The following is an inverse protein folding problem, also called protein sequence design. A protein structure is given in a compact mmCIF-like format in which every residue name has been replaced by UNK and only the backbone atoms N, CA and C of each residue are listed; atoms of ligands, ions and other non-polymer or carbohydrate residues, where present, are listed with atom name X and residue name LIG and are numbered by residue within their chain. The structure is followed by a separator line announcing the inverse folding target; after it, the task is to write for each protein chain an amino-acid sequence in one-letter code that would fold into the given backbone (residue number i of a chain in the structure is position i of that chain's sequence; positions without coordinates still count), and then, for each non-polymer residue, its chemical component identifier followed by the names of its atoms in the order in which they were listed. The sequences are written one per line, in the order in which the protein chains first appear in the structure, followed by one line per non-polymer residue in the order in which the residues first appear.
data_IF_588697462379
#
_entry.id   IF_588697462379
#
_cell.length_a   1.000
_cell.length_b   1.000
_cell.length_c   1.000
_cell.angle_alpha   90.00
_cell.angle_beta   90.00
_cell.angle_gamma   90.00
#
_symmetry.space_group_name_H-M   'P 1'
#
loop_
_entity.id
_entity.type
_entity.pdbx_description
1 polymer ?
#
# COMPACT_ATOMS: atom_id res chain seq x y z
N UNK A 1 -24.86 27.24 -41.27
CA UNK A 1 -24.48 25.76 -40.87
C UNK A 1 -23.30 26.26 -40.51
N UNK A 2 -22.77 26.22 -39.44
CA UNK A 2 -21.79 26.71 -38.43
C UNK A 2 -20.90 25.03 -38.29
N UNK A 3 -20.30 24.15 -38.97
CA UNK A 3 -19.68 23.48 -38.71
C UNK A 3 -18.34 23.88 -37.31
N UNK A 4 -18.97 23.71 -36.39
CA UNK A 4 -17.85 23.55 -35.50
C UNK A 4 -16.71 22.67 -34.62
N UNK A 5 -15.71 22.23 -35.83
CA UNK A 5 -15.07 21.37 -35.72
C UNK A 5 -14.38 21.75 -34.17
N UNK A 6 -14.40 20.80 -33.01
CA UNK A 6 -14.19 20.86 -31.73
C UNK A 6 -12.80 20.25 -32.01
N UNK A 7 -11.37 20.85 -32.80
CA UNK A 7 -10.68 19.78 -32.14
C UNK A 7 -10.20 19.55 -30.71
N UNK A 8 -10.54 18.12 -30.24
CA UNK A 8 -10.64 17.91 -29.36
C UNK A 8 -8.30 18.25 -29.44
N UNK A 9 -8.37 18.98 -28.64
CA UNK A 9 -6.71 18.85 -28.42
C UNK A 9 -6.42 17.87 -27.24
N UNK A 10 -6.11 16.66 -28.19
CA UNK A 10 -5.16 15.91 -27.54
C UNK A 10 -3.89 16.35 -27.09
N UNK A 11 -3.47 16.19 -26.00
CA UNK A 11 -2.07 16.26 -25.66
C UNK A 11 -1.38 15.86 -26.75
N UNK A 12 -0.09 16.34 -26.91
CA UNK A 12 0.74 15.68 -28.03
C UNK A 12 1.22 14.65 -27.56
N UNK A 13 1.30 13.66 -28.19
CA UNK A 13 1.73 12.17 -27.79
C UNK A 13 3.22 11.88 -26.77
N UNK A 14 4.02 13.06 -27.39
CA UNK A 14 5.44 12.92 -26.36
C UNK A 14 4.84 13.33 -25.49
N UNK A 15 4.00 14.11 -24.79
CA UNK A 15 3.41 14.40 -23.29
C UNK A 15 3.17 13.27 -22.64
N UNK A 16 2.29 12.36 -23.72
CA UNK A 16 1.93 10.99 -22.60
C UNK A 16 2.63 10.25 -22.02
N UNK A 17 3.93 9.77 -23.10
CA UNK A 17 5.34 9.29 -22.81
C UNK A 17 5.57 9.02 -21.65
N UNK A 18 5.44 9.91 -20.37
CA UNK A 18 5.73 10.14 -19.09
C UNK A 18 5.08 9.12 -18.07
N UNK A 19 5.57 8.24 -17.48
CA UNK A 19 4.76 6.92 -16.59
C UNK A 19 3.81 6.78 -15.89
N UNK A 20 2.99 5.41 -16.76
CA UNK A 20 2.04 4.77 -16.28
C UNK A 20 1.69 5.21 -15.08
N UNK A 21 0.60 6.07 -14.79
CA UNK A 21 0.41 6.38 -13.11
C UNK A 21 0.04 5.33 -12.53
N UNK A 22 -0.57 4.25 -12.80
CA UNK A 22 -0.82 3.50 -12.18
C UNK A 22 0.39 2.67 -11.85
N UNK A 23 1.04 2.32 -12.58
CA UNK A 23 2.70 1.19 -12.07
C UNK A 23 3.75 2.70 -11.19
N UNK A 24 3.35 3.81 -11.33
CA UNK A 24 3.96 4.76 -10.40
C UNK A 24 3.50 4.47 -9.25
N UNK A 25 1.98 4.63 -8.55
CA UNK A 25 1.56 4.69 -7.45
C UNK A 25 1.78 3.38 -6.78
N UNK A 26 1.76 2.16 -7.74
CA UNK A 26 2.04 0.89 -7.18
C UNK A 26 3.39 0.56 -6.38
N UNK A 27 4.49 1.12 -7.09
CA UNK A 27 5.76 1.30 -7.12
C UNK A 27 5.94 1.98 -5.55
N UNK A 28 5.31 3.36 -5.55
CA UNK A 28 5.22 3.86 -4.68
C UNK A 28 4.27 3.06 -3.30
N UNK A 29 3.53 2.69 -3.48
CA UNK A 29 2.78 1.38 -2.26
C UNK A 29 3.91 0.20 -1.84
N UNK A 30 4.63 -0.26 -2.69
CA UNK A 30 5.06 -1.03 -2.17
C UNK A 30 6.98 -0.96 -2.04
N UNK A 31 7.84 0.56 -2.01
CA UNK A 31 8.34 1.09 -1.55
C UNK A 31 7.80 1.61 -0.03
N UNK A 32 6.64 2.51 0.30
CA UNK A 32 5.90 2.02 1.52
C UNK A 32 5.82 0.91 2.36
N UNK A 33 5.80 -0.13 1.78
CA UNK A 33 5.74 -1.51 2.46
C UNK A 33 6.99 -1.84 2.95
N UNK A 34 8.11 -1.78 1.90
CA UNK A 34 9.67 -2.22 2.47
C UNK A 34 10.17 -0.86 3.57
N UNK A 35 9.57 0.26 3.47
CA UNK A 35 9.80 1.05 4.65
C UNK A 35 9.36 1.08 5.94
N UNK A 36 7.99 0.52 5.65
CA UNK A 36 7.23 0.31 6.91
C UNK A 36 7.90 -1.18 8.02
N UNK A 37 8.16 -1.98 7.05
CA UNK A 37 8.43 -3.44 7.79
C UNK A 37 10.15 -2.78 8.19
N UNK A 38 10.98 -1.97 7.87
CA UNK A 38 12.14 -1.80 8.46
C UNK A 38 12.03 -1.29 10.05
N UNK A 39 12.29 -1.56 10.94
CA UNK A 39 12.77 -1.01 11.72
C UNK A 39 13.90 -1.16 12.68
N UNK A 40 14.84 0.07 12.66
CA UNK A 40 15.69 -0.17 13.02
C UNK A 40 15.72 0.80 14.41
N UNK A 41 16.34 0.37 15.20
CA UNK A 41 16.61 0.80 16.56
C UNK A 41 17.10 2.01 17.01
N UNK A 42 17.70 2.74 16.15
CA UNK A 42 18.64 3.79 16.33
C UNK A 42 17.57 5.03 16.77
N UNK A 43 17.78 5.60 17.91
CA UNK A 43 16.77 6.77 17.83
C UNK A 43 15.66 6.99 17.90
N UNK A 44 15.11 7.88 17.37
CA UNK A 44 13.72 7.49 16.37
C UNK A 44 12.93 6.96 15.58
N UNK A 45 14.20 6.43 14.46
CA UNK A 45 14.07 5.51 13.63
C UNK A 45 12.84 4.19 13.35
N UNK A 46 12.88 4.30 14.48
CA UNK A 46 11.77 2.63 14.70
C UNK A 46 10.38 3.51 14.58
N UNK A 47 10.56 4.61 14.33
CA UNK A 47 8.96 5.70 14.30
C UNK A 47 8.87 6.03 12.77
N UNK A 48 10.10 7.22 12.51
CA UNK A 48 9.90 7.49 11.49
C UNK A 48 9.66 6.65 9.91
N UNK A 49 10.87 5.59 10.22
CA UNK A 49 10.38 4.67 8.97
C UNK A 49 9.29 4.34 8.71
N UNK A 50 8.43 3.39 9.29
CA UNK A 50 7.37 3.36 9.28
C UNK A 50 5.92 4.63 8.63
N UNK A 51 6.15 5.55 9.80
CA UNK A 51 5.78 6.71 9.10
C UNK A 51 5.17 7.32 7.61
N UNK A 52 7.04 7.39 7.72
CA UNK A 52 7.27 7.32 5.80
C UNK A 52 6.44 6.29 4.86
N UNK A 53 6.78 5.15 5.43
CA UNK A 53 6.20 3.96 4.99
C UNK A 53 4.61 3.75 4.75
N UNK A 54 4.15 4.24 5.73
CA UNK A 54 2.61 4.45 5.27
C UNK A 54 1.98 5.87 4.32
N UNK A 55 3.31 6.76 4.81
CA UNK A 55 2.78 7.92 3.76
C UNK A 55 2.81 7.53 2.42
N UNK A 56 3.71 6.57 1.88
CA UNK A 56 3.94 6.61 0.98
C UNK A 56 2.81 5.65 0.09
N UNK A 57 2.52 4.41 0.96
CA UNK A 57 1.52 3.98 0.98
C UNK A 57 0.06 4.83 0.73
N UNK A 58 -0.33 5.70 1.79
CA UNK A 58 -1.60 6.49 1.52
C UNK A 58 -1.31 7.12 -0.21
N UNK A 59 -0.32 7.77 -0.19
CA UNK A 59 0.16 8.81 -1.73
C UNK A 59 -0.30 7.88 -2.48
N UNK A 60 -0.28 6.47 -2.21
CA UNK A 60 0.01 5.85 -3.91
C UNK A 60 -1.80 5.12 -3.70
N UNK A 61 -2.34 4.74 -2.93
CA UNK A 61 -3.51 4.82 -2.70
C UNK A 61 -4.73 5.54 -2.88
N UNK A 62 -4.29 6.99 -2.65
CA UNK A 62 -4.89 8.23 -2.90
C UNK A 62 -5.01 8.49 -4.55
N UNK A 63 -3.62 8.07 -5.39
CA UNK A 63 -4.18 7.80 -6.96
C UNK A 63 -4.92 6.84 -7.21
N UNK A 64 -4.62 5.44 -7.14
CA UNK A 64 -5.41 4.23 -7.30
C UNK A 64 -7.23 4.23 -6.56
N UNK A 65 -7.46 5.18 -5.86
CA UNK A 65 -8.68 5.02 -5.19
C UNK A 65 -10.13 5.02 -6.23
N UNK A 66 -9.86 5.93 -7.49
CA UNK A 66 -10.96 5.61 -9.22
C UNK A 66 -10.74 4.58 -9.21
N UNK A 67 -9.45 4.20 -9.48
CA UNK A 67 -9.80 2.53 -9.98
C UNK A 67 -10.70 1.10 -9.43
N UNK A 68 -10.88 1.34 -8.34
CA UNK A 68 -11.87 0.37 -7.81
C UNK A 68 -11.91 0.42 -6.45
N UNK A 69 -13.07 0.03 -6.07
CA UNK A 69 -14.04 -0.24 -4.65
C UNK A 69 -12.67 -0.53 -3.68
N UNK A 70 -11.87 -1.13 -3.76
CA UNK A 70 -10.98 -1.95 -3.01
C UNK A 70 -9.58 -1.11 -3.00
N UNK A 71 -9.75 -0.46 -3.87
CA UNK A 71 -8.10 0.58 -3.41
C UNK A 71 -8.62 1.67 -2.79
N UNK A 72 -9.97 2.37 -3.30
CA UNK A 72 -10.72 3.25 -2.12
C UNK A 72 -10.82 2.63 -0.45
N UNK A 73 -11.03 1.21 -0.30
CA UNK A 73 -10.94 0.46 1.29
C UNK A 73 -9.72 1.08 1.53
N UNK A 74 -8.89 0.59 0.99
CA UNK A 74 -7.35 0.55 1.01
C UNK A 74 -6.48 1.85 1.44
N UNK A 75 -7.46 2.71 0.23
CA UNK A 75 -7.41 4.66 1.00
C UNK A 75 -7.98 4.74 1.83
N UNK A 76 -8.51 4.67 2.56
CA UNK A 76 -9.32 4.60 3.94
C UNK A 76 -8.55 4.24 5.09
N UNK A 77 -8.42 2.88 5.70
CA UNK A 77 -7.63 2.05 6.09
C UNK A 77 -6.23 2.97 6.30
N UNK A 78 -5.46 3.04 5.11
CA UNK A 78 -4.36 4.14 4.99
C UNK A 78 -4.00 5.07 5.54
N UNK A 79 -4.94 5.89 5.69
CA UNK A 79 -5.65 7.21 6.46
C UNK A 79 -5.54 7.05 7.97
N UNK A 80 -5.98 5.76 8.61
CA UNK A 80 -6.57 5.48 9.76
C UNK A 80 -4.59 4.92 10.23
N UNK A 81 -4.15 4.55 9.50
CA UNK A 81 -2.83 4.03 10.13
C UNK A 81 -1.90 4.75 9.87
N UNK A 82 -2.18 5.91 9.13
CA UNK A 82 -1.73 7.25 9.23
C UNK A 82 -1.56 8.10 10.48
N UNK A 83 -2.62 8.23 10.82
CA UNK A 83 -3.11 8.86 12.35
C UNK A 83 -2.26 8.01 13.51
N UNK A 84 -2.53 7.07 12.98
CA UNK A 84 -2.22 5.77 14.45
C UNK A 84 -0.69 5.89 14.08
N UNK A 85 0.00 6.14 13.68
CA UNK A 85 1.74 6.08 13.47
C UNK A 85 2.09 7.23 13.53
N UNK A 86 1.72 8.27 13.63
CA UNK A 86 1.24 9.91 13.73
C UNK A 86 1.42 9.88 15.49
N UNK A 87 0.25 9.60 15.99
CA UNK A 87 -0.04 9.51 17.43
C UNK A 87 1.32 8.49 17.96
N UNK A 88 1.34 7.70 17.76
CA UNK A 88 2.58 6.62 18.09
C UNK A 88 3.66 7.65 18.45
N UNK A 89 4.30 8.52 16.95
CA UNK A 89 5.62 8.88 16.96
C UNK A 89 5.51 10.31 18.46
N UNK A 90 4.59 11.03 18.12
CA UNK A 90 4.18 11.78 19.11
C UNK A 90 4.00 11.30 20.53
N UNK A 91 3.48 10.37 21.32
CA UNK A 91 3.10 9.69 22.34
C UNK A 91 4.91 9.29 22.73
N UNK A 92 5.55 8.56 21.59
CA UNK A 92 7.09 8.49 22.19
C UNK A 92 8.13 9.23 22.23
N UNK A 93 7.38 10.58 22.32
CA UNK A 93 8.46 11.91 22.10
C UNK A 93 8.30 12.62 23.22
N UNK A 94 6.96 11.72 24.13
CA UNK A 94 6.71 12.38 25.38
C UNK A 94 7.56 11.43 26.65
N UNK A 95 7.41 12.56 28.17
CA UNK A 95 7.77 11.86 28.96
C UNK A 95 6.95 10.81 29.63
N UNK A 96 5.64 10.73 29.58
CA UNK A 96 4.91 9.72 30.18
C UNK A 96 4.29 8.73 29.06
N UNK A 97 5.35 8.18 27.98
CA UNK A 97 4.90 7.74 26.81
C UNK A 97 4.45 6.21 27.79
N UNK A 98 5.35 5.57 28.84
CA UNK A 98 4.95 4.12 29.25
C UNK A 98 3.82 4.30 29.71
N UNK A 99 3.42 5.12 30.72
CA UNK A 99 2.29 5.38 31.49
C UNK A 99 1.14 5.41 30.46
N UNK A 100 1.11 6.18 29.07
CA UNK A 100 -0.03 6.32 28.16
C UNK A 100 0.22 4.42 27.41
N UNK A 101 1.16 4.08 27.13
CA UNK A 101 1.23 2.27 26.45
C UNK A 101 0.32 1.70 27.70
N UNK A 102 0.49 1.82 28.98
CA UNK A 102 -0.35 1.17 29.65
C UNK A 102 -1.60 0.88 29.86
N UNK A 103 -2.15 2.11 29.26
CA UNK A 103 -3.88 2.05 29.24
C UNK A 103 -4.38 1.16 28.03
N UNK A 104 -5.40 0.48 29.14
CA UNK A 104 -6.25 -0.90 27.96
C UNK A 104 -6.94 0.18 27.12
N UNK A 105 -7.03 1.17 26.69
CA UNK A 105 -7.49 1.77 24.89
C UNK A 105 -6.40 1.67 24.11
N UNK A 106 -4.92 1.66 24.96
CA UNK A 106 -4.02 1.45 23.45
C UNK A 106 -3.48 -0.03 23.02
N UNK A 107 -4.14 -1.00 24.13
CA UNK A 107 -4.38 -2.46 23.64
C UNK A 107 -5.18 -2.52 22.69
N UNK A 108 -6.48 -2.27 22.71
CA UNK A 108 -7.22 -2.02 22.04
C UNK A 108 -7.18 -1.70 20.97
N UNK A 109 -6.39 -0.51 20.31
CA UNK A 109 -6.01 0.41 19.42
C UNK A 109 -4.91 -0.32 18.47
N UNK A 110 -4.16 -1.25 19.19
CA UNK A 110 -2.97 -2.13 18.81
C UNK A 110 -3.54 -3.29 18.04
N UNK A 111 -4.77 -4.44 18.53
CA UNK A 111 -5.46 -5.34 18.03
C UNK A 111 -6.45 -4.39 16.99
N UNK A 112 -6.93 -3.63 16.47
CA UNK A 112 -7.59 -2.61 15.79
C UNK A 112 -6.74 -2.86 14.45
N UNK A 113 -5.68 -1.84 15.09
CA UNK A 113 -4.64 -1.91 13.61
C UNK A 113 -4.47 -3.13 13.04
N UNK A 114 -3.81 -4.37 14.06
CA UNK A 114 -3.45 -5.70 12.95
C UNK A 114 -4.53 -5.95 12.01
N UNK A 115 -5.65 -5.81 12.71
CA UNK A 115 -6.97 -6.12 12.13
C UNK A 115 -7.33 -5.43 10.43
N UNK A 116 -6.95 -4.10 10.77
CA UNK A 116 -6.92 -3.08 9.58
C UNK A 116 -5.60 -3.66 8.61
N UNK A 117 -4.20 -3.99 9.35
CA UNK A 117 -3.56 -4.15 8.42
C UNK A 117 -3.82 -5.89 7.80
N UNK A 118 -4.52 -6.77 8.29
CA UNK A 118 -4.91 -7.50 7.47
C UNK A 118 -5.95 -6.92 6.26
N UNK A 119 -7.08 -6.16 6.66
CA UNK A 119 -7.67 -5.98 5.69
C UNK A 119 -7.09 -5.28 4.63
N UNK A 120 -6.30 -3.98 4.88
CA UNK A 120 -4.95 -3.51 3.66
C UNK A 120 -4.42 -4.48 2.79
N UNK A 121 -4.01 -5.51 3.21
CA UNK A 121 -3.61 -6.24 1.70
C UNK A 121 -5.15 -7.04 1.53
N UNK A 122 -5.82 -7.60 2.43
CA UNK A 122 -6.61 -8.09 1.34
C UNK A 122 -7.38 -7.41 0.56
N UNK A 123 -7.40 -6.38 0.95
CA UNK A 123 -8.38 -5.02 -0.38
C UNK A 123 -7.70 -5.03 -1.34
N UNK A 124 -5.78 -4.94 -0.66
CA UNK A 124 -5.07 -4.12 -2.15
C UNK A 124 -5.16 -5.74 -2.71
N UNK A 125 -5.19 -7.14 -2.44
CA UNK A 125 -5.19 -8.54 -3.61
C UNK A 125 -6.44 -7.98 -3.93
N UNK A 126 -7.49 -7.90 -3.37
CA UNK A 126 -8.67 -7.95 -4.43
C UNK A 126 -9.10 -6.67 -5.47
N UNK A 127 -8.04 -5.61 -4.79
CA UNK A 127 -7.74 -4.45 -6.13
C UNK A 127 -6.88 -4.98 -7.37
N UNK A 128 -5.99 -5.15 -7.05
CA UNK A 128 -4.87 -6.12 -8.10
C UNK A 128 -5.18 -7.18 -8.91
N UNK A 129 -6.06 -7.98 -8.75
CA UNK A 129 -6.48 -8.85 -9.38
C UNK A 129 -7.40 -8.23 -10.02
N UNK A 130 -8.60 -7.61 -9.74
CA UNK A 130 -9.38 -6.47 -10.48
C UNK A 130 -9.33 -6.04 -11.52
N UNK A 131 -7.93 -5.25 -11.16
CA UNK A 131 -6.80 -4.79 -12.32
C UNK A 131 -6.37 -6.13 -13.30
N UNK A 132 -5.67 -7.08 -12.95
CA UNK A 132 -5.37 -8.03 -13.87
C UNK A 132 -6.52 -8.26 -14.52
N UNK A 133 -7.78 -8.34 -14.29
CA UNK A 133 -8.78 -9.07 -14.52
C UNK A 133 -9.21 -8.04 -16.31
N UNK A 134 -8.85 -6.60 -16.05
CA UNK A 134 -9.06 -5.45 -17.07
C UNK A 134 -8.36 -5.41 -18.00
N UNK A 135 -6.97 -5.84 -17.62
CA UNK A 135 -5.95 -5.87 -18.26
C UNK A 135 -5.47 -6.88 -19.18
N UNK A 136 -6.33 -8.34 -18.99
CA UNK A 136 -6.13 -9.57 -19.58
C UNK A 136 -4.80 -10.13 -18.93
N UNK A 137 -4.81 -9.89 -18.34
CA UNK A 137 -3.26 -10.80 -17.72
C UNK A 137 -3.84 -11.51 -16.89
N UNK A 138 -3.05 -12.68 -16.64
CA UNK A 138 -2.63 -14.35 -16.10
C UNK A 138 -3.00 -13.80 -14.72
N UNK A 139 -4.22 -14.22 -14.23
CA UNK A 139 -4.44 -13.87 -12.45
C UNK A 139 -3.52 -14.56 -11.87
N UNK A 140 -2.40 -14.37 -11.46
CA UNK A 140 -1.75 -14.80 -10.65
C UNK A 140 -1.23 -13.95 -9.67
N UNK A 141 -2.33 -13.79 -8.55
CA UNK A 141 -2.12 -12.77 -7.21
C UNK A 141 -1.18 -13.77 -6.36
N UNK A 142 -0.32 -14.44 -7.01
CA UNK A 142 0.89 -15.33 -6.32
C UNK A 142 1.37 -14.56 -4.88
N UNK A 143 2.27 -13.24 -5.18
CA UNK A 143 2.91 -12.51 -4.81
C UNK A 143 1.49 -11.83 -3.26
N UNK A 144 0.44 -11.82 -3.60
CA UNK A 144 -0.44 -11.32 -2.51
C UNK A 144 -0.83 -12.10 -1.61
N UNK A 145 -1.12 -13.09 -1.93
CA UNK A 145 -1.34 -14.04 -0.82
C UNK A 145 -0.09 -14.73 -0.58
N UNK A 146 0.84 -14.77 -0.74
CA UNK A 146 2.43 -14.68 -0.41
C UNK A 146 2.10 -13.32 0.97
N UNK A 147 2.07 -12.29 0.63
CA UNK A 147 2.10 -10.95 1.44
C UNK A 147 1.16 -11.27 2.61
N UNK A 148 -0.20 -11.80 2.44
CA UNK A 148 -0.92 -12.10 3.61
C UNK A 148 -0.70 -13.02 4.55
N UNK A 149 0.04 -14.01 3.39
CA UNK A 149 0.49 -15.61 4.21
C UNK A 149 1.74 -14.94 5.42
N UNK A 150 2.58 -13.90 4.77
CA UNK A 150 3.84 -13.97 5.45
C UNK A 150 3.01 -13.00 6.48
N UNK A 151 2.11 -11.92 6.55
CA UNK A 151 1.94 -11.02 7.78
C UNK A 151 1.44 -12.21 8.52
N UNK A 152 0.57 -12.85 8.51
CA UNK A 152 -0.11 -14.26 9.01
C UNK A 152 0.65 -14.56 10.42
N UNK A 153 2.18 -14.95 9.32
CA UNK A 153 2.94 -15.68 10.19
C UNK A 153 3.65 -14.80 11.11
N UNK A 154 3.92 -13.25 10.81
CA UNK A 154 4.64 -12.47 11.39
C UNK A 154 4.03 -12.00 12.26
N UNK A 155 2.54 -12.25 13.12
CA UNK A 155 1.64 -11.87 13.93
C UNK A 155 1.70 -13.10 14.85
N UNK A 156 1.55 -14.52 14.37
CA UNK A 156 1.83 -15.51 15.28
C UNK A 156 3.00 -15.61 15.96
N UNK A 157 4.34 -15.24 15.21
CA UNK A 157 5.42 -15.04 15.84
C UNK A 157 5.26 -14.02 16.78
N UNK A 158 4.63 -12.61 16.26
CA UNK A 158 4.81 -11.77 17.73
C UNK A 158 3.91 -12.25 19.01
N UNK A 159 3.00 -13.33 18.69
CA UNK A 159 2.16 -13.64 19.68
C UNK A 159 2.61 -14.56 20.71
N UNK A 160 3.31 -15.84 20.04
CA UNK A 160 4.29 -16.44 20.93
C UNK A 160 5.64 -15.76 21.24
N UNK A 161 5.93 -14.70 20.67
CA UNK A 161 7.10 -13.73 22.01
C UNK A 161 8.48 -14.63 20.98
N UNK A 162 8.48 -14.78 19.62
CA UNK A 162 9.28 -15.53 19.57
C UNK A 162 10.72 -14.89 18.98
N UNK A 163 11.90 -15.39 19.29
CA UNK A 163 13.08 -14.08 19.47
C UNK A 163 14.09 -14.37 18.55
N UNK A 164 13.81 -15.75 17.95
CA UNK A 164 14.86 -16.83 16.97
C UNK A 164 15.49 -15.34 15.91
N UNK A 165 16.95 -15.09 15.78
CA UNK A 165 17.29 -14.32 14.90
C UNK A 165 17.72 -15.07 13.43
N UNK A 166 17.07 -16.52 13.32
CA UNK A 166 17.22 -17.24 11.69
C UNK A 166 16.12 -17.19 11.53
N UNK A 167 14.88 -16.91 12.05
CA UNK A 167 13.49 -17.13 11.56
C UNK A 167 12.98 -15.41 11.26
N UNK A 168 13.69 -14.34 11.97
CA UNK A 168 13.87 -13.12 11.53
C UNK A 168 14.56 -12.66 10.09
N UNK A 169 15.51 -13.61 10.14
CA UNK A 169 16.46 -13.24 8.60
C UNK A 169 15.85 -13.86 7.53
N UNK A 170 14.83 -14.98 7.66
CA UNK A 170 13.92 -15.81 7.01
C UNK A 170 13.16 -14.75 6.16
N UNK A 171 11.70 -14.21 7.62
CA UNK A 171 11.03 -13.39 7.36
C UNK A 171 11.30 -12.20 6.39
N UNK A 172 12.54 -11.72 6.61
CA UNK A 172 12.94 -10.73 5.85
C UNK A 172 13.28 -10.79 4.38
N UNK A 173 13.89 -12.12 4.57
CA UNK A 173 14.40 -12.64 2.81
C UNK A 173 12.84 -12.62 1.79
N UNK A 174 12.22 -13.95 2.65
CA UNK A 174 10.75 -13.99 2.10
C UNK A 174 10.11 -12.73 1.88
N UNK A 175 9.78 -11.85 2.53
CA UNK A 175 9.38 -10.30 2.37
C UNK A 175 10.00 -9.18 0.82
N UNK A 176 11.19 -9.35 0.59
CA UNK A 176 12.03 -9.37 -0.42
C UNK A 176 11.64 -10.14 -1.59
N UNK A 177 11.49 -10.90 -1.80
CA UNK A 177 11.40 -12.02 -3.10
C UNK A 177 9.18 -11.72 -3.18
N UNK A 178 8.86 -11.57 -2.03
CA UNK A 178 7.06 -10.51 -2.35
C UNK A 178 7.14 -9.83 -3.05
N UNK A 179 8.15 -8.78 -2.44
CA UNK A 179 8.38 -7.18 -2.68
C UNK A 179 8.36 -7.53 -4.25
N UNK A 180 9.44 -8.28 -4.80
CA UNK A 180 10.03 -8.55 -6.51
C UNK A 180 9.14 -9.08 -7.17
N UNK A 181 8.02 -10.03 -6.57
CA UNK A 181 7.26 -10.67 -7.26
C UNK A 181 5.86 -9.48 -8.00
N UNK A 182 5.50 -8.56 -6.93
CA UNK A 182 4.66 -7.67 -6.86
C UNK A 182 5.58 -6.52 -7.71
N UNK A 183 6.34 -6.08 -7.72
CA UNK A 183 7.26 -5.15 -8.89
C UNK A 183 7.06 -5.67 -10.30
N UNK A 184 7.19 -6.68 -10.55
CA UNK A 184 7.42 -7.74 -11.86
C UNK A 184 6.08 -7.44 -12.22
N UNK A 185 5.11 -7.84 -11.76
CA UNK A 185 3.97 -7.57 -11.84
C UNK A 185 3.87 -6.24 -12.02
N UNK A 186 3.87 -4.77 -11.69
CA UNK A 186 4.05 -3.55 -11.99
C UNK A 186 4.78 -3.59 -13.45
N UNK A 187 5.58 -3.95 -13.58
CA UNK A 187 6.50 -4.34 -14.93
C UNK A 187 5.49 -4.70 -16.12
N UNK A 188 4.63 -5.71 -15.92
CA UNK A 188 4.22 -6.18 -16.52
C UNK A 188 3.20 -5.50 -17.01
N UNK A 189 2.26 -4.74 -16.22
CA UNK A 189 0.91 -4.27 -16.51
C UNK A 189 1.49 -2.52 -16.90
N UNK A 190 2.84 -2.09 -16.98
CA UNK A 190 3.30 -0.95 -17.86
C UNK A 190 3.26 -1.81 -19.12
N UNK A 191 3.88 -2.73 -19.35
CA UNK A 191 4.16 -3.32 -20.82
C UNK A 191 2.76 -3.99 -21.70
N UNK A 192 2.10 -3.68 -20.83
CA UNK A 192 0.34 -3.83 -21.43
C UNK A 192 -0.42 -2.54 -21.37
N UNK A 193 0.47 -1.69 -21.59
CA UNK A 193 -0.32 -0.57 -21.25
C UNK A 193 -1.31 0.16 -20.55
N UNK A 194 -1.62 -0.73 -19.71
CA UNK A 194 -2.22 -0.53 -18.50
C UNK A 194 -2.32 0.77 -18.31
N UNK A 195 -3.06 1.74 -18.30
CA UNK A 195 -3.53 3.02 -17.61
C UNK A 195 -5.05 2.75 -17.06
N UNK A 196 -4.67 4.01 -16.06
CA UNK A 196 -5.64 4.54 -14.89
C UNK A 196 -7.21 5.17 -16.33
N UNK A 197 -8.23 4.35 -15.94
CA UNK A 197 -9.26 4.98 -16.47
C UNK A 197 -9.87 6.17 -16.32
N UNK A 198 -9.71 7.29 -16.98
CA UNK A 198 -10.19 8.57 -16.81
C UNK A 198 -11.79 8.44 -16.37
N UNK A 199 -12.21 9.05 -15.13
CA UNK A 199 -13.76 9.14 -15.22
C UNK A 199 -14.37 9.28 -16.56
N UNK A 200 -15.21 8.53 -16.58
CA UNK A 200 -15.90 9.15 -17.98
C UNK A 200 -17.13 10.12 -17.72
N UNK A 201 -16.50 11.39 -18.31
CA UNK A 201 -17.17 12.42 -18.07
C UNK A 201 -18.85 11.97 -18.87
N UNK A 202 -19.98 11.68 -17.87
CA UNK A 202 -21.31 11.31 -18.77
C UNK A 202 -21.58 12.48 -18.79
N UNK A 203 -21.61 12.94 -20.43
CA UNK A 203 -22.25 14.29 -20.91
C UNK A 203 -23.70 13.78 -20.79
N UNK A 204 -24.36 14.56 -19.83
CA UNK A 204 -25.96 14.55 -20.08
C UNK A 204 -26.78 14.90 -21.37
N UNK A 205 -27.43 13.57 -22.06
CA UNK A 205 -27.81 14.18 -23.17
C UNK A 205 -28.95 15.23 -22.92
#
# INVERSE_FOLDING_TARGET
MNNYNEFLYLPPEDVVSGVNPFSKALRSILAGFALWIIKLNFINLNYILPLLGILLIFTGFRSLRKENKWFSACFFISIFLLCEFSSSLIINTTIYHKEIYSMPFMTVLSVVSIFLSFALFFAFGEGIKAVQKKADLPQGAGGIKALITWYAVLCALALLNYKGIIIGIIMVVAFIFILISLYDLSKALDEAGYTITPPVLKVPN
#
